data_IF_427016866616
#
_entry.id   IF_427016866616
#
_cell.length_a   1.000
_cell.length_b   1.000
_cell.length_c   1.000
_cell.angle_alpha   90.00
_cell.angle_beta   90.00
_cell.angle_gamma   90.00
#
_symmetry.space_group_name_H-M   'P 1'
#
loop_
_entity.id
_entity.type
_entity.pdbx_description
1 polymer ?
#
# COMPACT_ATOMS: atom_id res chain seq x y z
N UNK A 1 21.55 13.54 69.85
CA UNK A 1 21.24 13.42 68.33
C UNK A 1 20.53 15.46 67.81
N UNK A 2 21.55 16.06 68.18
CA UNK A 2 21.23 17.64 68.61
C UNK A 2 20.15 18.36 67.11
N UNK A 3 19.02 18.62 67.06
CA UNK A 3 18.27 19.34 66.51
C UNK A 3 18.90 20.73 66.23
N UNK A 4 19.57 21.06 66.18
CA UNK A 4 20.40 22.37 65.65
C UNK A 4 18.84 23.31 65.08
N UNK A 5 18.26 24.43 66.18
CA UNK A 5 17.22 25.04 65.75
C UNK A 5 17.12 26.32 64.63
N UNK A 6 17.29 25.86 63.22
CA UNK A 6 17.47 26.86 62.32
C UNK A 6 17.03 28.43 62.49
N UNK A 7 18.07 29.47 62.34
CA UNK A 7 17.86 30.79 62.73
C UNK A 7 16.55 31.47 61.53
N UNK A 8 15.82 32.35 62.13
CA UNK A 8 14.53 32.78 61.45
C UNK A 8 14.67 33.47 60.02
N UNK A 9 16.15 33.83 59.39
CA UNK A 9 16.68 34.18 58.28
C UNK A 9 16.83 32.84 57.64
N UNK A 10 17.59 32.15 58.23
CA UNK A 10 17.68 30.58 57.36
C UNK A 10 16.20 29.98 56.99
N UNK A 11 15.03 30.02 58.06
CA UNK A 11 13.89 29.60 57.80
C UNK A 11 13.07 30.39 56.41
N UNK A 12 13.53 32.09 56.43
CA UNK A 12 13.04 32.58 55.19
C UNK A 12 13.56 32.53 53.87
N UNK A 13 14.86 32.52 54.02
CA UNK A 13 15.65 31.97 52.72
C UNK A 13 15.08 30.53 52.21
N UNK A 14 15.02 29.63 53.18
CA UNK A 14 14.48 28.33 52.90
C UNK A 14 13.21 28.49 51.85
N UNK A 15 12.36 28.86 52.49
CA UNK A 15 10.70 29.07 52.42
C UNK A 15 10.75 30.21 50.85
N UNK A 16 11.88 30.65 50.69
CA UNK A 16 11.99 31.76 49.26
C UNK A 16 12.14 30.98 48.03
N UNK A 17 12.96 30.19 48.63
CA UNK A 17 13.69 29.19 47.98
C UNK A 17 12.54 28.47 47.67
N UNK A 18 12.17 27.59 47.66
CA UNK A 18 10.73 26.55 48.17
C UNK A 18 10.05 27.09 46.97
N UNK A 19 9.32 28.31 47.09
CA UNK A 19 8.23 29.03 46.45
C UNK A 19 9.31 29.50 45.22
N UNK A 20 10.60 29.80 44.98
CA UNK A 20 11.07 30.18 43.54
C UNK A 20 10.83 29.03 42.99
N UNK A 21 11.47 27.80 43.46
CA UNK A 21 11.31 26.34 42.95
C UNK A 21 9.99 25.81 42.28
N UNK A 22 9.03 25.75 43.15
CA UNK A 22 7.74 25.71 42.92
C UNK A 22 6.86 26.51 41.62
N UNK A 23 7.08 27.91 41.97
CA UNK A 23 6.67 28.51 40.40
C UNK A 23 7.63 28.86 39.23
N UNK A 24 8.76 28.46 39.53
CA UNK A 24 9.54 27.71 38.14
C UNK A 24 9.02 26.54 37.73
N UNK A 25 9.00 25.17 38.38
CA UNK A 25 7.97 23.78 37.93
C UNK A 25 6.88 24.34 37.29
N UNK A 26 6.08 25.05 38.22
CA UNK A 26 4.87 25.30 37.68
C UNK A 26 4.47 26.45 36.45
N UNK A 27 5.50 26.92 36.26
CA UNK A 27 5.82 27.53 34.56
C UNK A 27 6.34 26.79 33.62
N UNK A 28 7.28 25.98 33.91
CA UNK A 28 7.74 24.71 33.00
C UNK A 28 6.59 23.61 32.79
N UNK A 29 5.65 23.97 33.58
CA UNK A 29 4.63 22.49 33.78
C UNK A 29 3.50 23.50 32.76
N UNK A 30 3.22 24.54 32.76
CA UNK A 30 2.57 25.57 31.77
C UNK A 30 2.86 25.59 30.67
N UNK A 31 4.19 25.81 30.16
CA UNK A 31 5.03 25.85 28.85
C UNK A 31 5.03 24.58 28.41
N UNK A 32 4.77 23.50 28.83
CA UNK A 32 5.46 22.08 28.23
C UNK A 32 3.49 22.15 27.91
N UNK A 33 2.42 22.19 28.60
CA UNK A 33 1.12 21.80 28.48
C UNK A 33 0.83 22.76 26.87
N UNK A 34 0.98 23.97 27.12
CA UNK A 34 1.34 24.91 25.81
C UNK A 34 1.65 24.25 24.51
N UNK A 35 2.88 23.83 25.07
CA UNK A 35 3.98 23.41 23.77
C UNK A 35 3.56 22.29 23.15
N UNK A 36 3.06 21.36 23.96
CA UNK A 36 2.61 19.71 23.61
C UNK A 36 1.15 19.31 23.61
N UNK A 37 0.43 19.97 24.85
CA UNK A 37 -0.88 20.27 24.96
C UNK A 37 -1.66 20.13 23.48
N UNK A 38 -1.60 20.98 22.66
CA UNK A 38 -2.29 20.90 21.56
C UNK A 38 -1.98 20.28 20.23
N UNK A 39 -0.79 19.24 20.31
CA UNK A 39 -0.53 18.15 19.78
C UNK A 39 -1.00 16.62 20.48
N UNK A 40 -1.04 16.40 21.30
CA UNK A 40 -1.73 15.68 22.02
C UNK A 40 -2.96 15.51 21.54
N UNK A 41 -3.73 16.56 21.89
CA UNK A 41 -5.18 16.93 21.89
C UNK A 41 -5.31 16.69 19.86
N UNK A 42 -4.60 17.17 19.02
CA UNK A 42 -5.01 17.18 18.03
C UNK A 42 -4.49 15.75 17.37
N UNK A 43 -3.36 15.03 17.94
CA UNK A 43 -3.15 13.62 17.70
C UNK A 43 -4.56 12.69 18.09
N UNK A 44 -5.07 12.96 19.08
CA UNK A 44 -6.26 12.22 19.96
C UNK A 44 -7.42 12.31 18.88
N UNK A 45 -7.18 13.48 18.56
CA UNK A 45 -9.20 13.99 17.80
C UNK A 45 -8.54 13.37 16.32
N UNK A 46 -7.63 13.38 15.97
CA UNK A 46 -7.13 12.88 14.55
C UNK A 46 -7.26 11.14 14.82
N UNK A 47 -6.46 10.35 15.42
CA UNK A 47 -7.27 8.87 15.93
C UNK A 47 -8.58 8.73 16.12
N UNK A 48 -9.37 9.74 16.53
CA UNK A 48 -10.68 9.20 16.51
C UNK A 48 -11.86 9.10 15.70
N UNK A 49 -10.81 10.34 14.77
CA UNK A 49 -11.79 10.80 13.40
C UNK A 49 -11.12 9.19 12.31
N UNK A 50 -10.11 9.34 12.35
CA UNK A 50 -9.43 8.01 11.82
C UNK A 50 -10.50 6.77 12.07
N UNK A 51 -10.59 6.46 13.39
CA UNK A 51 -11.06 5.56 14.06
C UNK A 51 -12.61 5.00 13.41
N UNK A 52 -13.48 6.58 13.90
CA UNK A 52 -14.60 6.40 12.78
C UNK A 52 -14.73 6.65 11.36
N UNK A 53 -13.76 7.04 10.39
CA UNK A 53 -13.84 6.84 9.06
C UNK A 53 -13.84 5.40 8.92
N UNK A 54 -12.88 4.31 9.26
CA UNK A 54 -12.50 2.94 9.16
C UNK A 54 -13.45 2.34 10.05
N UNK A 55 -14.42 2.62 10.68
CA UNK A 55 -15.57 1.97 11.67
C UNK A 55 -16.68 1.43 10.33
N UNK A 56 -16.47 0.81 9.68
CA UNK A 56 -17.25 -0.69 8.78
C UNK A 56 -18.66 -0.43 8.74
N UNK A 57 -19.65 0.31 8.06
CA UNK A 57 -21.12 0.41 8.72
C UNK A 57 -21.42 -0.94 7.99
N UNK A 58 -22.50 -1.33 9.16
CA UNK A 58 -23.82 -2.78 8.65
C UNK A 58 -24.13 -2.72 7.12
N UNK A 59 -23.44 -4.01 6.69
CA UNK A 59 -23.93 -4.16 5.26
C UNK A 59 -23.38 -3.02 4.04
N UNK A 60 -22.21 -2.30 4.47
CA UNK A 60 -21.43 -1.59 3.72
C UNK A 60 -20.95 -2.14 2.24
N UNK A 61 -20.23 -3.52 2.45
CA UNK A 61 -20.56 -4.19 1.23
C UNK A 61 -21.33 -4.34 -0.05
N UNK A 62 -22.53 -4.30 0.77
CA UNK A 62 -23.92 -4.23 -0.49
C UNK A 62 -23.87 -3.65 -1.23
N UNK A 63 -24.08 -3.61 -2.36
CA UNK A 63 -24.37 -2.63 -3.55
C UNK A 63 -22.95 -3.00 -5.10
N UNK A 64 -23.20 -1.85 -5.69
CA UNK A 64 -22.48 -1.89 -7.06
C UNK A 64 -21.46 -1.79 -6.73
N UNK A 65 -20.35 -2.56 -7.12
CA UNK A 65 -18.63 -2.25 -7.29
C UNK A 65 -18.40 -0.85 -7.80
N UNK A 66 -17.31 0.08 -6.94
CA UNK A 66 -17.09 0.82 -7.29
C UNK A 66 -17.78 2.18 -6.50
N UNK A 67 -19.38 1.79 -6.11
CA UNK A 67 -19.59 2.81 -5.26
C UNK A 67 -18.91 3.00 -4.00
N UNK A 68 -18.92 4.52 -3.89
CA UNK A 68 -18.01 5.27 -2.68
C UNK A 68 -19.56 4.73 -1.30
N UNK A 69 -18.60 4.45 -0.18
CA UNK A 69 -19.94 4.24 1.05
C UNK A 69 -19.19 5.18 1.70
N UNK A 70 -18.47 6.14 1.96
CA UNK A 70 -17.82 7.00 2.90
C UNK A 70 -17.01 7.95 2.06
N UNK A 71 -17.01 9.12 2.14
CA UNK A 71 -15.65 10.02 1.59
C UNK A 71 -15.58 10.93 2.45
N UNK A 72 -13.84 11.49 3.16
CA UNK A 72 -13.71 12.94 3.66
C UNK A 72 -12.74 13.73 3.25
N UNK A 73 -13.18 14.99 3.17
CA UNK A 73 -11.70 15.90 2.98
C UNK A 73 -10.47 15.77 3.95
N UNK A 74 -9.18 15.35 3.03
CA UNK A 74 -7.99 15.61 3.66
C UNK A 74 -7.31 16.85 3.94
N UNK A 75 -6.70 16.92 4.66
CA UNK A 75 -5.68 18.21 4.82
C UNK A 75 -4.21 17.81 4.75
N UNK A 76 -3.21 18.60 4.67
CA UNK A 76 -2.04 18.87 4.11
C UNK A 76 -1.92 17.97 2.79
N UNK A 77 -2.78 17.83 2.37
CA UNK A 77 -2.81 17.77 0.37
C UNK A 77 -1.69 18.50 -0.26
N UNK A 78 -0.73 17.67 -1.52
CA UNK A 78 0.03 18.78 -2.56
C UNK A 78 -0.67 20.03 -2.72
N UNK A 79 -0.09 21.00 -2.88
CA UNK A 79 -0.29 22.25 -3.16
C UNK A 79 -1.00 22.38 -4.55
N UNK A 80 -1.92 23.42 -4.72
CA UNK A 80 -2.95 23.09 -5.71
C UNK A 80 -3.50 21.86 -6.37
N UNK A 81 -3.75 21.15 -5.05
CA UNK A 81 -4.72 20.07 -5.38
C UNK A 81 -5.47 19.56 -3.95
N UNK A 82 -6.80 19.11 -4.09
CA UNK A 82 -7.85 18.58 -3.10
C UNK A 82 -7.61 16.76 -3.65
N UNK A 83 -7.59 16.96 -1.63
CA UNK A 83 -7.81 15.45 -1.75
C UNK A 83 -9.04 14.61 -0.76
N UNK A 84 -8.98 13.29 -0.77
CA UNK A 84 -10.27 12.98 -0.19
C UNK A 84 -10.04 11.61 0.33
N UNK A 85 -9.71 11.26 1.53
CA UNK A 85 -10.14 9.75 1.80
C UNK A 85 -11.11 8.78 1.53
N UNK A 86 -11.12 7.88 1.23
CA UNK A 86 -12.57 7.14 0.57
C UNK A 86 -12.60 5.86 1.13
N UNK A 87 -13.71 5.47 1.48
CA UNK A 87 -14.21 3.72 1.86
C UNK A 87 -14.96 3.45 0.28
N UNK A 88 -15.02 2.84 -0.50
CA UNK A 88 -15.05 1.93 -1.73
C UNK A 88 -16.31 0.47 -1.56
N UNK A 89 -16.56 0.18 -2.03
CA UNK A 89 -17.50 -1.41 -2.60
C UNK A 89 -16.58 -1.86 -3.99
N UNK A 90 -15.81 -3.10 -3.81
CA UNK A 90 -15.40 -4.00 -4.51
C UNK A 90 -15.79 -5.40 -4.59
N UNK A 91 -15.22 -6.27 -5.09
CA UNK A 91 -15.25 -7.72 -4.78
C UNK A 91 -14.13 -8.12 -4.67
N UNK A 92 -14.32 -9.67 -3.60
CA UNK A 92 -12.65 -10.42 -3.60
C UNK A 92 -12.42 -11.16 -5.40
N UNK A 93 -11.94 -11.78 -5.08
CA UNK A 93 -11.62 -13.17 -6.21
C UNK A 93 -12.91 -13.65 -6.80
N UNK A 94 -13.72 -14.44 -5.34
CA UNK A 94 -14.80 -15.08 -6.09
C UNK A 94 -16.30 -14.28 -6.04
N UNK A 95 -15.98 -12.99 -6.69
CA UNK A 95 -17.38 -12.11 -7.17
C UNK A 95 -17.78 -11.83 -5.73
N UNK A 96 -17.68 -12.18 -4.28
CA UNK A 96 -18.49 -11.52 -3.06
C UNK A 96 -17.86 -10.29 -2.89
N UNK A 97 -19.16 -9.49 -2.65
CA UNK A 97 -19.16 -8.05 -2.34
C UNK A 97 -18.41 -8.19 -1.01
N UNK A 98 -16.90 -6.99 -1.35
CA UNK A 98 -16.25 -6.64 0.20
C UNK A 98 -16.19 -4.86 -0.42
N UNK A 99 -15.62 -4.48 0.96
CA UNK A 99 -15.26 -3.15 0.80
C UNK A 99 -13.67 -2.70 0.56
N UNK A 100 -13.35 -1.15 0.06
CA UNK A 100 -11.76 -1.24 0.41
C UNK A 100 -11.46 0.23 0.50
N UNK A 101 -10.62 0.57 1.07
CA UNK A 101 -9.99 2.57 1.61
C UNK A 101 -9.14 2.46 0.42
N UNK A 102 -8.63 4.10 0.40
CA UNK A 102 -7.68 4.82 -0.40
C UNK A 102 -7.81 6.40 -0.79
N UNK A 103 -7.41 6.77 -1.21
CA UNK A 103 -7.58 8.57 -1.20
C UNK A 103 -7.28 8.47 -2.81
N UNK A 104 -8.00 9.62 -3.05
CA UNK A 104 -8.47 10.54 -3.91
C UNK A 104 -7.71 11.92 -4.32
N UNK A 105 -6.63 12.11 -5.37
CA UNK A 105 -6.12 13.61 -5.30
C UNK A 105 -6.37 14.28 -6.82
N UNK A 106 -6.64 15.51 -6.60
CA UNK A 106 -7.32 15.93 -8.04
C UNK A 106 -6.61 17.23 -8.09
N UNK A 107 -5.98 17.55 -8.84
CA UNK A 107 -5.36 19.23 -9.07
C UNK A 107 -6.28 20.58 -9.31
N UNK A 108 -6.26 21.28 -9.13
CA UNK A 108 -7.27 22.61 -8.98
C UNK A 108 -7.13 22.66 -10.55
N UNK A 109 -8.22 23.94 -10.91
CA UNK A 109 -8.88 23.93 -12.19
C UNK A 109 -9.77 23.57 -12.57
N UNK A 110 -9.90 23.54 -13.55
CA UNK A 110 -11.72 22.80 -14.31
C UNK A 110 -10.54 21.69 -15.03
N UNK A 111 -11.35 20.91 -15.43
CA UNK A 111 -11.67 19.31 -16.18
C UNK A 111 -11.24 19.99 -17.49
N UNK A 112 -11.05 18.66 -18.52
CA UNK A 112 -11.35 18.85 -19.59
C UNK A 112 -12.64 18.39 -20.22
N UNK A 113 -13.24 18.56 -21.33
CA UNK A 113 -14.49 17.74 -21.54
C UNK A 113 -14.28 16.13 -21.63
N UNK A 114 -15.45 15.72 -20.75
CA UNK A 114 -15.28 14.26 -20.29
C UNK A 114 -15.02 13.74 -19.01
N UNK A 115 -13.92 15.24 -18.31
CA UNK A 115 -13.20 14.80 -17.11
C UNK A 115 -11.80 14.46 -17.43
N UNK A 116 -11.15 14.18 -16.09
CA UNK A 116 -9.58 14.38 -16.07
C UNK A 116 -9.17 12.90 -16.61
N UNK A 117 -7.74 12.55 -16.98
CA UNK A 117 -7.57 11.42 -16.92
C UNK A 117 -7.60 10.48 -15.65
N UNK A 118 -7.98 9.39 -15.52
CA UNK A 118 -7.52 8.99 -13.85
C UNK A 118 -6.45 8.23 -14.04
N UNK A 119 -5.02 8.62 -12.65
CA UNK A 119 -4.13 7.90 -12.35
C UNK A 119 -4.70 6.64 -11.69
N UNK A 120 -4.45 5.43 -11.73
CA UNK A 120 -4.95 4.33 -10.88
C UNK A 120 -3.43 4.18 -10.18
N UNK A 121 -3.01 4.67 -8.74
CA UNK A 121 -1.96 4.28 -8.20
C UNK A 121 -2.47 2.54 -7.50
N UNK A 122 -1.45 1.80 -7.43
CA UNK A 122 -1.04 0.39 -7.13
C UNK A 122 0.83 0.67 -5.88
N UNK A 123 0.07 0.47 -4.81
CA UNK A 123 1.75 0.92 -3.62
C UNK A 123 2.00 -0.58 -3.62
N UNK A 124 3.90 -0.21 -3.40
CA UNK A 124 4.51 -1.20 -3.02
C UNK A 124 3.39 -2.05 -1.53
N UNK A 125 4.04 -3.22 -1.03
CA UNK A 125 4.03 -3.54 0.22
C UNK A 125 4.73 -2.94 1.35
N UNK A 126 3.03 -2.35 1.85
CA UNK A 126 3.64 -1.88 3.19
C UNK A 126 3.29 -2.48 4.83
N UNK A 127 2.50 -3.59 4.14
CA UNK A 127 1.99 -4.85 5.65
C UNK A 127 0.79 -5.25 5.11
N UNK A 128 0.27 -5.96 6.48
CA UNK A 128 -1.05 -6.61 5.86
C UNK A 128 -2.15 -6.35 7.43
N UNK A 129 -1.67 -5.29 8.54
CA UNK A 129 -2.38 -5.08 9.12
C UNK A 129 -3.46 -4.28 9.07
N UNK A 130 -4.45 -3.85 9.85
CA UNK A 130 -5.24 -2.74 9.12
C UNK A 130 -4.40 -1.50 9.37
N UNK A 131 -3.76 -1.05 10.25
CA UNK A 131 -2.65 0.00 10.47
C UNK A 131 -2.03 0.21 9.41
N UNK A 132 -1.88 -0.61 8.29
CA UNK A 132 -0.30 -0.69 7.47
C UNK A 132 -1.20 0.50 5.78
N UNK A 133 -2.62 0.53 6.35
CA UNK A 133 -3.42 1.33 4.79
C UNK A 133 -2.77 2.34 4.81
N UNK A 134 -2.19 2.71 3.20
CA UNK A 134 -1.41 3.86 3.20
C UNK A 134 -2.52 5.18 3.59
N UNK A 135 -3.69 4.80 3.25
CA UNK A 135 -4.74 6.18 3.59
C UNK A 135 -4.88 6.04 5.18
N UNK A 136 -4.26 5.47 5.91
CA UNK A 136 -4.68 5.84 7.59
C UNK A 136 -3.14 6.62 8.19
N UNK A 137 -2.15 6.48 7.81
CA UNK A 137 -1.14 7.03 7.20
C UNK A 137 -0.77 8.89 7.67
N UNK A 138 -0.10 9.36 8.66
CA UNK A 138 0.23 10.37 8.83
C UNK A 138 0.15 11.86 7.62
N UNK A 139 0.65 11.13 6.66
CA UNK A 139 0.62 11.64 4.91
C UNK A 139 0.29 10.43 4.18
N UNK A 140 -0.68 10.21 4.04
CA UNK A 140 -1.26 9.41 3.27
C UNK A 140 -0.55 9.49 1.56
N UNK A 141 0.24 10.52 1.08
CA UNK A 141 0.18 10.81 0.14
C UNK A 141 1.64 10.23 -0.25
N UNK A 142 2.90 10.19 1.28
CA UNK A 142 4.20 9.51 0.62
C UNK A 142 4.34 8.51 -0.32
N UNK A 143 3.73 7.81 -0.39
CA UNK A 143 3.85 6.86 -0.97
C UNK A 143 3.38 6.46 -2.33
N UNK A 144 2.28 7.41 -3.01
CA UNK A 144 2.26 7.61 -4.00
C UNK A 144 3.03 8.14 -4.90
N UNK A 145 4.18 6.93 -5.79
CA UNK A 145 5.21 7.96 -6.80
C UNK A 145 4.92 8.09 -8.19
N UNK A 146 5.52 9.65 -7.43
CA UNK A 146 5.59 10.21 -9.02
C UNK A 146 3.85 11.30 -8.96
N UNK A 147 3.35 11.31 -7.41
CA UNK A 147 2.26 12.18 -7.09
C UNK A 147 2.16 13.79 -7.80
N UNK A 148 3.22 14.12 -7.77
CA UNK A 148 3.34 15.87 -8.00
C UNK A 148 3.11 15.48 -9.59
N UNK A 149 4.00 14.57 -10.35
CA UNK A 149 4.41 14.44 -11.44
C UNK A 149 2.75 14.54 -12.52
N UNK A 150 2.50 13.62 -11.66
CA UNK A 150 0.50 13.44 -12.61
C UNK A 150 -0.41 14.39 -12.16
N UNK A 151 -0.80 15.44 -11.10
CA UNK A 151 -0.99 16.43 -10.87
C UNK A 151 -0.93 17.17 -12.12
N UNK A 152 0.45 17.79 -12.10
CA UNK A 152 0.95 18.24 -12.92
C UNK A 152 0.80 18.38 -14.49
N UNK A 153 0.63 17.03 -15.04
CA UNK A 153 -0.43 16.52 -16.16
C UNK A 153 -2.03 16.74 -16.40
N UNK A 154 -2.06 16.93 -14.95
CA UNK A 154 -3.74 17.44 -14.65
C UNK A 154 -4.72 16.28 -14.59
N UNK A 155 -3.96 14.70 -14.50
CA UNK A 155 -4.50 13.77 -13.80
C UNK A 155 -5.34 13.79 -12.85
N UNK A 156 -6.51 13.35 -12.30
CA UNK A 156 -6.50 13.00 -10.95
C UNK A 156 -6.36 11.03 -10.53
N UNK A 157 -6.02 10.95 -8.96
CA UNK A 157 -4.93 10.17 -8.90
C UNK A 157 -5.34 9.36 -8.10
N UNK A 158 -5.81 8.24 -8.51
CA UNK A 158 -6.39 7.64 -6.99
C UNK A 158 -5.84 5.99 -6.42
N UNK A 159 -5.25 6.33 -5.36
CA UNK A 159 -4.60 5.52 -4.71
C UNK A 159 -5.75 4.20 -3.50
N UNK A 160 -5.51 2.74 -3.93
CA UNK A 160 -6.83 2.13 -3.38
C UNK A 160 -5.10 1.59 -2.09
N UNK A 161 -6.09 0.94 -0.71
CA UNK A 161 -5.45 0.35 0.47
C UNK A 161 -5.31 -1.38 0.00
N UNK A 162 -6.19 -1.63 -1.18
CA UNK A 162 -6.83 -2.79 -1.40
C UNK A 162 -7.43 -3.64 -0.13
N UNK A 163 -7.91 -4.95 -0.44
CA UNK A 163 -9.19 -5.27 0.30
C UNK A 163 -8.30 -6.19 1.43
N UNK A 164 -8.71 -5.92 2.75
CA UNK A 164 -8.43 -5.92 3.85
C UNK A 164 -7.16 -5.25 4.68
N UNK A 165 -6.85 -4.22 4.22
CA UNK A 165 -5.76 -3.03 5.07
C UNK A 165 -7.00 -2.32 5.54
N UNK A 166 -7.24 -2.11 6.35
CA UNK A 166 -8.25 -0.52 7.04
C UNK A 166 -9.63 -1.01 6.76
N UNK A 167 -9.81 -2.31 6.60
CA UNK A 167 -11.43 -2.58 6.62
C UNK A 167 -11.71 -4.12 6.79
N UNK A 168 -12.67 -4.53 7.14
CA UNK A 168 -13.19 -5.93 7.70
C UNK A 168 -13.24 -6.71 6.32
N UNK A 169 -12.55 -8.04 6.44
CA UNK A 169 -12.18 -8.92 5.55
C UNK A 169 -11.30 -9.83 5.59
N UNK A 170 -11.04 -10.87 4.84
CA UNK A 170 -9.77 -11.20 4.66
C UNK A 170 -8.68 -10.65 4.20
N UNK A 171 -7.13 -10.72 4.87
CA UNK A 171 -6.23 -10.07 3.82
C UNK A 171 -5.96 -10.79 2.37
N UNK A 172 -5.97 -10.01 1.69
CA UNK A 172 -5.80 -10.22 0.45
C UNK A 172 -4.32 -10.00 0.17
N UNK A 173 -3.54 -9.82 0.51
CA UNK A 173 -1.86 -9.70 -0.16
C UNK A 173 -1.51 -10.81 -0.96
N UNK A 174 -1.27 -10.17 -2.27
CA UNK A 174 -0.57 -10.56 -3.79
C UNK A 174 -1.88 -11.83 -3.70
N UNK A 175 -3.20 -11.42 -3.72
CA UNK A 175 -4.17 -12.10 -4.24
C UNK A 175 -4.48 -11.21 -5.53
N UNK A 176 -4.27 -11.31 -7.04
CA UNK A 176 -4.11 -10.70 -8.05
C UNK A 176 -5.38 -10.63 -8.26
N UNK A 177 -6.89 -10.98 -8.90
CA UNK A 177 -7.73 -10.94 -9.20
C UNK A 177 -8.45 -9.40 -8.04
N UNK A 178 -8.74 -10.27 -6.65
CA UNK A 178 -9.20 -8.92 -5.67
C UNK A 178 -8.03 -7.51 -5.59
N UNK A 179 -6.99 -7.74 -6.09
CA UNK A 179 -6.02 -6.71 -6.02
C UNK A 179 -6.28 -6.00 -7.31
N UNK A 180 -6.82 -6.28 -8.12
CA UNK A 180 -6.89 -5.66 -9.81
C UNK A 180 -8.44 -5.53 -9.67
N UNK A 181 -9.61 -5.89 -8.77
CA UNK A 181 -10.71 -5.25 -8.52
C UNK A 181 -10.71 -4.15 -7.95
N UNK A 182 -10.29 -4.25 -6.58
CA UNK A 182 -9.53 -2.73 -5.85
C UNK A 182 -9.24 -2.02 -6.97
N UNK A 183 -7.85 -1.73 -7.67
CA UNK A 183 -7.86 -1.10 -8.60
C UNK A 183 -8.62 -0.23 -9.39
N UNK A 184 -9.80 -0.95 -9.99
CA UNK A 184 -10.47 -0.51 -10.71
C UNK A 184 -11.45 0.08 -10.50
N UNK A 185 -11.99 -0.68 -9.34
CA UNK A 185 -13.07 -0.30 -8.61
C UNK A 185 -12.83 1.09 -7.91
N UNK A 186 -11.50 1.37 -6.94
CA UNK A 186 -11.24 2.56 -6.76
C UNK A 186 -10.89 3.78 -8.13
N UNK A 187 -11.63 3.35 -8.84
CA UNK A 187 -11.29 4.65 -10.34
C UNK A 187 -13.10 5.04 -10.54
N UNK A 188 -13.75 3.90 -10.45
CA UNK A 188 -15.17 4.24 -10.40
C UNK A 188 -15.29 5.25 -9.04
N UNK A 189 -14.91 4.45 -8.01
CA UNK A 189 -14.95 5.54 -6.77
C UNK A 189 -14.67 6.83 -6.55
N UNK A 190 -13.11 6.60 -7.74
CA UNK A 190 -13.54 8.77 -7.95
C UNK A 190 -13.84 9.26 -8.55
N UNK A 191 -14.79 8.54 -9.59
CA UNK A 191 -15.57 9.10 -10.77
C UNK A 191 -16.97 9.38 -10.36
N UNK A 192 -17.14 9.21 -8.93
CA UNK A 192 -18.29 8.97 -7.94
C UNK A 192 -18.46 9.99 -7.30
N UNK A 193 -17.30 10.95 -7.50
CA UNK A 193 -16.88 12.20 -6.37
C UNK A 193 -16.99 13.04 -7.67
N UNK A 194 -17.89 14.03 -7.65
CA UNK A 194 -18.03 15.17 -8.73
C UNK A 194 -16.86 15.87 -8.39
N UNK A 195 -16.15 15.93 -7.16
CA UNK A 195 -15.23 17.31 -6.62
C UNK A 195 -14.38 16.49 -7.63
N UNK A 196 -13.83 15.53 -7.49
CA UNK A 196 -12.71 14.66 -8.33
C UNK A 196 -12.86 14.95 -9.98
N UNK A 197 -13.66 15.91 -10.35
CA UNK A 197 -13.91 15.47 -11.51
C UNK A 197 -13.37 14.69 -12.62
N UNK A 198 -13.17 13.26 -11.93
CA UNK A 198 -12.49 12.45 -12.62
C UNK A 198 -13.41 11.39 -14.01
N UNK A 199 -12.32 10.92 -14.88
CA UNK A 199 -13.16 10.80 -16.40
C UNK A 199 -12.59 8.73 -16.62
N UNK A 200 -13.34 8.70 -17.70
CA UNK A 200 -12.91 6.85 -17.70
C UNK A 200 -12.05 6.65 -19.08
N UNK A 201 -10.82 7.45 -19.38
CA UNK A 201 -9.38 7.71 -19.02
C UNK A 201 -8.93 6.68 -18.07
N UNK A 202 -7.91 5.89 -17.86
CA UNK A 202 -7.91 5.52 -16.88
C UNK A 202 -5.77 5.11 -17.25
N UNK A 203 -4.92 5.70 -16.84
CA UNK A 203 -3.51 5.23 -16.60
C UNK A 203 -3.16 4.18 -15.44
N UNK A 204 -2.94 3.23 -15.33
CA UNK A 204 -2.03 2.17 -14.52
C UNK A 204 -0.68 2.19 -14.11
N UNK A 205 -0.72 2.53 -12.73
CA UNK A 205 0.60 2.68 -12.68
C UNK A 205 1.11 1.79 -11.05
N UNK A 206 2.08 1.26 -10.87
CA UNK A 206 1.98 0.34 -9.97
C UNK A 206 3.35 -0.37 -9.52
N UNK A 207 3.70 -0.10 -8.25
CA UNK A 207 5.51 -0.83 -7.71
C UNK A 207 4.80 -1.83 -7.16
N UNK A 208 6.06 -2.83 -7.50
CA UNK A 208 6.52 -3.68 -6.86
C UNK A 208 5.03 -4.99 -6.34
N UNK A 209 4.51 -5.27 -5.32
CA UNK A 209 2.70 -5.73 -5.05
C UNK A 209 2.22 -5.16 -5.98
N UNK A 210 1.92 -3.75 -6.13
CA UNK A 210 0.92 -2.74 -6.75
C UNK A 210 1.33 -3.31 -8.36
N UNK A 211 2.56 -3.42 -8.94
CA UNK A 211 2.93 -3.40 -9.89
C UNK A 211 2.21 -4.79 -10.68
N UNK A 212 1.76 -6.05 -9.60
CA UNK A 212 0.97 -6.72 -9.45
C UNK A 212 -0.15 -6.98 -9.81
N UNK A 213 -0.70 -5.69 -9.08
CA UNK A 213 -2.29 -5.59 -8.78
C UNK A 213 -2.43 -4.75 -10.19
N UNK A 214 -1.78 -3.82 -10.71
CA UNK A 214 -1.74 -2.86 -12.13
C UNK A 214 -1.91 -3.70 -13.24
N UNK A 215 -1.00 -5.02 -13.08
CA UNK A 215 -1.54 -5.75 -14.36
C UNK A 215 -2.48 -6.21 -14.24
N UNK A 216 -2.88 -7.11 -13.09
CA UNK A 216 -4.38 -7.81 -13.22
C UNK A 216 -5.29 -7.00 -13.53
N UNK A 217 -5.26 -5.44 -13.23
CA UNK A 217 -6.34 -4.33 -13.21
C UNK A 217 -5.94 -4.43 -14.41
N UNK A 218 -5.14 -4.47 -15.50
CA UNK A 218 -5.06 -4.28 -16.76
C UNK A 218 -5.86 -5.60 -17.35
N UNK A 219 -5.32 -7.06 -17.31
CA UNK A 219 -5.93 -8.19 -17.70
C UNK A 219 -7.24 -8.45 -16.99
N UNK A 220 -7.93 -7.70 -16.52
CA UNK A 220 -8.97 -7.89 -15.65
C UNK A 220 -9.99 -6.76 -16.69
N UNK A 221 -9.61 -5.82 -16.70
CA UNK A 221 -10.80 -4.29 -17.34
C UNK A 221 -11.32 -4.83 -18.67
N UNK A 222 -10.97 -5.79 -19.40
CA UNK A 222 -12.23 -5.84 -20.32
C UNK A 222 -13.49 -7.16 -19.97
N UNK A 223 -13.39 -7.36 -19.46
CA UNK A 223 -14.27 -8.22 -18.75
C UNK A 223 -15.13 -7.67 -17.48
N UNK A 224 -13.97 -6.61 -16.55
CA UNK A 224 -14.87 -6.15 -15.20
C UNK A 224 -15.16 -5.16 -14.80
N UNK A 225 -14.58 -4.54 -15.92
CA UNK A 225 -14.74 -2.90 -16.15
C UNK A 225 -14.86 -2.25 -17.37
N UNK A 226 -15.17 -2.94 -18.23
CA UNK A 226 -15.34 -2.47 -19.66
C UNK A 226 -15.70 -0.68 -19.94
N UNK A 227 -16.43 -0.30 -19.17
CA UNK A 227 -16.89 1.33 -19.34
C UNK A 227 -15.58 2.11 -18.95
N UNK A 228 -14.06 1.71 -18.56
CA UNK A 228 -12.96 2.61 -18.42
C UNK A 228 -11.92 1.60 -19.83
N UNK A 229 -11.91 3.25 -20.06
CA UNK A 229 -10.74 2.88 -21.17
C UNK A 229 -9.38 2.88 -20.55
N UNK A 230 -8.74 1.66 -20.16
CA UNK A 230 -6.71 1.58 -20.03
C UNK A 230 -6.15 2.08 -21.22
N UNK A 231 -5.56 3.62 -20.72
CA UNK A 231 -4.72 3.82 -21.89
C UNK A 231 -3.43 2.93 -22.04
N UNK A 232 -2.77 3.04 -20.89
CA UNK A 232 -1.62 2.72 -20.40
C UNK A 232 -1.45 2.18 -19.76
N UNK A 233 -0.50 0.88 -19.53
CA UNK A 233 -0.19 0.29 -17.88
C UNK A 233 1.30 0.57 -17.78
N UNK A 234 1.38 1.06 -16.72
CA UNK A 234 3.09 1.30 -16.19
C UNK A 234 3.25 0.69 -14.90
N UNK A 235 4.43 -0.10 -14.88
CA UNK A 235 5.17 -0.99 -13.55
C UNK A 235 6.40 -0.63 -13.34
N UNK A 236 6.65 -0.74 -12.13
CA UNK A 236 7.93 -0.78 -11.23
C UNK A 236 8.92 -2.21 -10.94
N UNK A 237 9.66 -2.76 -11.01
CA UNK A 237 10.04 -3.98 -10.48
C UNK A 237 8.72 -4.85 -10.10
N UNK A 238 7.63 -5.00 -10.70
CA UNK A 238 6.59 -5.59 -10.77
C UNK A 238 6.55 -7.08 -10.00
N UNK A 239 6.17 -7.84 -8.87
CA UNK A 239 5.92 -9.12 -8.41
C UNK A 239 4.91 -9.88 -9.65
N UNK A 240 5.34 -9.86 -10.61
CA UNK A 240 4.78 -10.42 -12.06
C UNK A 240 3.93 -11.84 -11.72
N UNK A 241 6.23 -12.62 -11.74
CA UNK A 241 6.14 -14.03 -11.34
C UNK A 241 6.05 -14.33 -9.32
N UNK A 242 4.87 -14.55 -9.01
CA UNK A 242 5.22 -15.14 -7.69
C UNK A 242 5.96 -16.74 -7.42
N UNK A 243 6.05 -17.50 -8.46
CA UNK A 243 6.54 -18.25 -8.16
C UNK A 243 8.05 -18.13 -8.59
N UNK A 244 9.05 -17.43 -9.30
CA UNK A 244 9.80 -16.65 -9.25
C UNK A 244 10.44 -16.30 -8.14
N UNK A 245 9.68 -15.34 -7.99
CA UNK A 245 9.87 -14.36 -6.18
C UNK A 245 9.79 -15.26 -5.13
N UNK A 246 9.24 -16.04 -5.36
CA UNK A 246 9.39 -17.38 -3.49
C UNK A 246 10.29 -17.83 -3.94
N UNK A 247 11.07 -18.95 -4.85
CA UNK A 247 12.19 -19.40 -5.18
C UNK A 247 13.06 -19.01 -4.73
N UNK A 248 13.29 -17.36 -5.38
CA UNK A 248 14.57 -16.60 -5.35
C UNK A 248 14.55 -16.61 -3.78
N UNK A 249 13.57 -16.62 -2.62
CA UNK A 249 14.13 -16.48 -1.45
C UNK A 249 13.73 -17.16 -0.42
N UNK A 250 13.70 -18.31 -0.89
CA UNK A 250 13.34 -19.65 0.19
C UNK A 250 14.16 -19.20 0.99
N UNK A 251 15.44 -18.73 1.38
CA UNK A 251 16.63 -19.32 2.65
C UNK A 251 16.97 -18.01 3.31
N UNK A 252 16.08 -16.48 2.77
CA UNK A 252 16.44 -15.16 3.46
C UNK A 252 15.46 -14.29 4.20
N UNK A 253 15.54 -13.58 4.47
CA UNK A 253 14.79 -12.41 5.60
C UNK A 253 13.68 -12.07 4.41
N UNK A 254 13.54 -12.17 3.37
CA UNK A 254 12.97 -11.66 2.21
C UNK A 254 11.71 -12.70 2.53
N UNK A 255 11.62 -13.75 2.08
CA UNK A 255 11.34 -15.26 1.89
C UNK A 255 10.57 -15.29 3.03
N UNK A 256 10.90 -15.11 4.26
CA UNK A 256 10.33 -15.11 5.80
C UNK A 256 9.15 -14.36 5.86
N UNK A 257 9.59 -12.74 5.09
CA UNK A 257 8.60 -11.38 5.61
C UNK A 257 7.82 -11.20 4.82
N UNK A 258 7.98 -11.57 3.21
CA UNK A 258 6.85 -11.74 2.08
C UNK A 258 6.08 -13.28 2.49
N UNK A 259 6.33 -13.97 2.86
CA UNK A 259 6.01 -15.62 2.73
C UNK A 259 4.99 -15.22 4.04
N UNK A 260 5.62 -14.63 5.13
CA UNK A 260 4.66 -14.51 6.50
C UNK A 260 3.25 -13.90 6.57
N UNK A 261 3.11 -12.57 5.06
CA UNK A 261 2.38 -12.24 4.70
C UNK A 261 1.21 -12.77 3.80
N UNK A 262 1.98 -13.84 2.49
CA UNK A 262 1.48 -14.22 1.46
C UNK A 262 0.86 -15.08 1.83
N UNK A 263 1.40 -16.61 2.68
CA UNK A 263 1.33 -17.55 2.89
C UNK A 263 0.07 -17.65 3.93
N UNK A 264 -0.24 -16.39 4.73
CA UNK A 264 -0.99 -16.70 5.59
C UNK A 264 -2.29 -15.88 4.92
N UNK A 265 -2.63 -15.39 4.22
CA UNK A 265 -3.43 -14.98 3.27
C UNK A 265 -4.23 -15.86 2.21
N UNK A 266 -2.77 -16.58 1.36
CA UNK A 266 -3.59 -17.45 0.44
C UNK A 266 -4.31 -18.91 1.69
N UNK A 267 -3.52 -19.26 2.70
CA UNK A 267 -3.98 -20.21 3.44
C UNK A 267 -5.56 -20.09 4.51
N UNK A 268 -5.94 -18.38 3.74
CA UNK A 268 -7.89 -18.69 4.68
C UNK A 268 -7.64 -18.19 3.24
N UNK A 269 -8.11 -17.38 2.26
CA UNK A 269 -8.80 -17.00 1.14
C UNK A 269 -9.13 -18.51 0.24
N UNK A 270 -7.85 -19.44 0.26
CA UNK A 270 -7.81 -20.42 -0.31
C UNK A 270 -8.29 -21.72 0.64
N UNK A 271 -8.74 -21.54 1.59
CA UNK A 271 -8.78 -22.63 2.71
C UNK A 271 -9.67 -24.04 1.95
N UNK A 272 -10.86 -23.74 1.23
CA UNK A 272 -11.73 -24.85 0.21
C UNK A 272 -11.59 -25.34 -0.71
N UNK A 273 -9.88 -24.81 -1.47
CA UNK A 273 -9.09 -25.33 -2.19
C UNK A 273 -7.88 -26.04 -1.86
N UNK A 274 -8.29 -26.51 -0.56
CA UNK A 274 -6.75 -27.13 0.13
C UNK A 274 -5.48 -26.55 1.10
N UNK A 275 -5.46 -24.89 0.43
CA UNK A 275 -4.39 -24.47 0.98
C UNK A 275 -3.90 -24.55 2.92
N UNK A 276 -3.33 -24.90 3.04
CA UNK A 276 -2.53 -25.30 4.34
C UNK A 276 -1.65 -24.97 4.99
N UNK A 277 -1.09 -24.08 6.03
CA UNK A 277 0.47 -23.65 6.23
C UNK A 277 0.93 -25.15 6.52
N UNK A 278 0.53 -26.24 7.40
CA UNK A 278 1.52 -26.87 7.46
C UNK A 278 1.97 -28.12 6.49
N UNK A 279 1.48 -27.58 5.26
CA UNK A 279 2.00 -28.17 4.37
C UNK A 279 3.28 -27.70 3.52
N UNK A 280 3.86 -26.22 4.05
CA UNK A 280 5.12 -25.58 3.33
C UNK A 280 5.94 -24.89 4.37
N UNK A 281 5.32 -24.41 5.52
CA UNK A 281 5.72 -24.01 6.98
C UNK A 281 6.48 -24.72 7.79
N UNK A 282 7.60 -24.32 8.57
CA UNK A 282 8.06 -25.05 9.27
C UNK A 282 7.23 -24.69 10.66
N UNK A 283 6.61 -25.68 11.90
CA UNK A 283 5.91 -25.23 12.81
C UNK A 283 6.74 -23.94 13.82
N UNK A 284 8.13 -23.80 13.96
CA UNK A 284 8.56 -22.44 14.45
C UNK A 284 8.05 -21.10 13.32
N UNK A 285 8.22 -20.97 11.58
CA UNK A 285 7.42 -20.12 11.14
C UNK A 285 5.87 -19.98 11.26
N UNK A 286 5.05 -21.02 11.74
CA UNK A 286 3.87 -20.61 11.68
C UNK A 286 3.83 -19.62 13.10
N UNK A 287 4.46 -20.34 14.26
CA UNK A 287 4.59 -19.41 15.55
C UNK A 287 4.69 -18.12 15.31
N UNK A 288 5.65 -17.58 14.15
CA UNK A 288 5.91 -16.21 14.37
C UNK A 288 4.52 -15.55 13.58
N UNK A 289 3.85 -15.88 12.84
CA UNK A 289 3.17 -15.39 12.02
C UNK A 289 2.71 -14.06 12.37
N UNK A 290 1.77 -14.63 13.49
CA UNK A 290 0.63 -13.18 14.47
C UNK A 290 1.62 -12.42 14.64
N UNK A 291 3.00 -12.72 15.02
CA UNK A 291 3.28 -11.08 15.45
C UNK A 291 4.17 -10.61 14.22
N UNK A 292 4.28 -11.13 13.18
CA UNK A 292 5.30 -10.75 11.80
C UNK A 292 4.11 -9.88 10.88
N UNK A 293 2.54 -10.41 11.16
CA UNK A 293 1.49 -10.04 10.35
C UNK A 293 0.95 -9.37 10.90
N UNK A 294 1.37 -8.57 12.42
CA UNK A 294 0.96 -7.42 12.79
C UNK A 294 1.83 -6.06 12.92
N UNK A 295 2.25 -6.33 12.06
CA UNK A 295 3.55 -5.58 11.87
C UNK A 295 3.69 -4.65 10.15
N UNK A 296 3.98 -3.41 9.92
CA UNK A 296 4.05 -2.63 9.08
C UNK A 296 5.23 -2.91 8.28
N UNK A 297 5.61 -3.14 7.17
CA UNK A 297 7.05 -3.51 6.58
C UNK A 297 7.67 -2.32 6.35
N UNK A 298 7.22 -1.05 6.51
CA UNK A 298 8.13 -0.28 5.95
C UNK A 298 8.59 0.60 7.73
N UNK A 299 7.42 0.70 8.17
CA UNK A 299 7.95 1.71 9.60
C UNK A 299 8.24 0.35 10.91
N UNK A 300 8.56 -0.81 10.38
CA UNK A 300 8.82 -1.75 11.15
C UNK A 300 10.22 -2.95 10.89
N UNK A 301 10.49 -2.55 9.28
CA UNK A 301 11.38 -3.89 8.72
C UNK A 301 12.44 -4.13 9.55
N UNK A 302 13.05 -3.62 10.78
CA UNK A 302 14.43 -3.99 11.39
C UNK A 302 13.71 -4.63 12.27
N UNK A 303 12.65 -4.99 13.44
CA UNK A 303 11.66 -5.64 13.69
C UNK A 303 11.27 -6.99 13.39
N UNK A 304 10.55 -6.60 11.90
CA UNK A 304 10.37 -8.14 11.31
C UNK A 304 12.01 -8.65 10.82
N UNK A 305 12.98 -7.98 10.82
CA UNK A 305 13.92 -9.33 10.53
C UNK A 305 14.48 -9.88 11.90
N UNK A 306 14.03 -9.09 13.14
CA UNK A 306 14.82 -9.78 14.47
C UNK A 306 13.66 -10.58 14.23
N UNK A 307 12.22 -10.88 14.23
CA UNK A 307 11.43 -11.81 14.19
C UNK A 307 12.19 -13.12 13.91
N UNK A 308 11.77 -12.52 12.04
CA UNK A 308 12.48 -13.80 11.11
C UNK A 308 13.53 -14.42 11.23
N UNK A 309 14.41 -13.70 11.80
CA UNK A 309 15.76 -14.18 11.87
C UNK A 309 16.06 -15.63 12.74
N UNK A 310 15.39 -16.30 13.46
CA UNK A 310 15.33 -17.51 13.27
C UNK A 310 14.64 -18.52 12.56
N UNK A 311 14.37 -18.40 11.57
CA UNK A 311 13.12 -18.99 10.77
C UNK A 311 14.16 -19.07 9.67
N UNK A 312 14.91 -18.05 9.50
CA UNK A 312 15.94 -18.12 7.74
C UNK A 312 16.63 -18.79 7.66
N UNK A 313 15.74 -19.37 6.43
CA UNK A 313 16.48 -20.96 6.16
C UNK A 313 16.04 -21.91 6.38
N UNK A 314 15.39 -21.84 6.99
CA UNK A 314 14.33 -23.23 8.26
C UNK A 314 12.65 -22.26 7.93
N UNK A 315 12.23 -21.38 7.16
CA UNK A 315 10.73 -20.81 7.06
C UNK A 315 10.01 -21.74 6.39
N UNK A 316 10.46 -23.01 5.11
CA UNK A 316 9.97 -23.55 4.53
C UNK A 316 10.27 -24.96 4.96
N UNK A 317 9.59 -25.67 4.54
CA UNK A 317 9.67 -27.48 4.84
C UNK A 317 9.84 -27.71 3.51
N UNK A 318 8.93 -27.64 2.66
CA UNK A 318 9.68 -27.95 0.93
C UNK A 318 9.18 -26.29 0.33
N UNK A 319 9.63 -26.50 -0.85
CA UNK A 319 9.74 -26.03 -1.94
C UNK A 319 7.85 -25.39 -2.30
N UNK A 320 7.44 -23.91 -2.11
CA UNK A 320 6.07 -24.43 -2.27
C UNK A 320 5.86 -24.24 -3.84
N UNK A 321 6.57 -23.93 -4.43
CA UNK A 321 6.84 -23.63 -5.97
C UNK A 321 6.29 -25.20 -6.89
N UNK A 322 6.69 -25.95 -5.74
CA UNK A 322 6.61 -27.69 -6.08
C UNK A 322 5.76 -28.38 -5.77
N UNK A 323 4.68 -27.88 -4.84
CA UNK A 323 3.55 -28.83 -3.83
C UNK A 323 2.57 -27.92 -4.00
N UNK A 324 1.43 -29.26 -4.58
CA UNK A 324 -0.26 -28.94 -4.69
C UNK A 324 -0.52 -28.19 -3.34
N UNK A 325 -1.92 -27.64 -3.30
CA UNK A 325 -2.47 -26.84 -4.06
C UNK A 325 -1.49 -25.56 -4.45
N UNK A 326 -0.34 -24.94 -3.60
CA UNK A 326 0.39 -24.11 -3.48
C UNK A 326 0.89 -23.68 -4.69
N UNK A 327 1.77 -24.57 -5.55
CA UNK A 327 2.34 -24.32 -6.79
C UNK A 327 1.49 -23.69 -8.05
N UNK A 328 -0.36 -24.24 -8.00
CA UNK A 328 -1.21 -23.43 -8.62
C UNK A 328 -1.35 -22.46 -8.27
N UNK A 329 -1.54 -22.02 -6.97
CA UNK A 329 -2.02 -21.01 -6.41
C UNK A 329 -1.11 -19.48 -6.94
N UNK A 330 0.11 -20.02 -6.74
CA UNK A 330 1.35 -19.31 -6.91
C UNK A 330 1.07 -18.82 -8.36
N UNK A 331 1.27 -19.50 -9.66
CA UNK A 331 0.74 -19.64 -10.81
C UNK A 331 -0.43 -18.61 -11.67
N UNK A 332 -1.49 -18.78 -10.86
CA UNK A 332 -2.94 -18.47 -10.94
C UNK A 332 -2.88 -17.02 -10.55
N UNK A 333 -1.73 -16.30 -9.38
CA UNK A 333 -1.70 -14.95 -8.92
C UNK A 333 -1.03 -14.41 -9.38
N UNK A 334 0.28 -15.14 -10.39
CA UNK A 334 1.15 -14.58 -11.35
C UNK A 334 0.02 -14.01 -12.52
N UNK A 335 1.24 -12.57 -12.43
CA UNK A 335 0.50 -11.73 -14.18
C UNK A 335 1.05 -12.38 -15.34
N UNK A 336 0.28 -11.96 -16.52
CA UNK A 336 0.43 -12.70 -17.87
C UNK A 336 -0.37 -13.53 -18.77
N UNK A 337 -1.59 -13.76 -17.68
CA UNK A 337 -2.18 -15.11 -18.45
C UNK A 337 -2.92 -14.53 -19.72
N UNK A 338 -3.26 -13.44 -19.70
CA UNK A 338 -4.17 -12.78 -20.67
C UNK A 338 -2.87 -11.36 -21.56
N UNK A 339 -3.31 -11.25 -22.70
CA UNK A 339 -2.27 -9.96 -23.08
C UNK A 339 -2.91 -8.61 -22.58
N UNK A 340 -1.92 -7.80 -22.16
CA UNK A 340 -2.55 -6.68 -22.25
C UNK A 340 -3.02 -5.51 -23.19
N UNK A 341 -3.96 -5.00 -23.13
CA UNK A 341 -4.88 -4.75 -24.15
C UNK A 341 -4.12 -3.27 -24.62
N UNK A 342 -3.05 -2.67 -23.86
CA UNK A 342 -2.78 -0.81 -23.50
C UNK A 342 -1.26 -1.27 -23.68
N UNK A 343 -0.52 0.01 -24.38
CA UNK A 343 0.74 -0.11 -24.16
C UNK A 343 1.26 -0.31 -22.75
N UNK A 344 2.57 -1.05 -22.41
CA UNK A 344 2.94 -1.31 -20.99
C UNK A 344 4.51 -0.45 -21.34
N UNK A 345 4.90 -0.12 -19.76
CA UNK A 345 6.10 0.60 -19.39
C UNK A 345 6.23 -0.48 -18.56
N UNK A 346 7.51 -1.09 -18.23
CA UNK A 346 8.29 -1.70 -17.14
C UNK A 346 9.25 -1.15 -16.98
N UNK A 347 9.67 -0.55 -15.80
CA UNK A 347 10.92 -0.24 -15.29
C UNK A 347 11.52 -1.17 -14.26
N UNK A 348 13.24 -1.72 -14.32
CA UNK A 348 13.48 -2.81 -13.47
C UNK A 348 14.92 -1.91 -12.83
N UNK A 349 15.20 -1.70 -11.50
CA UNK A 349 15.71 -1.38 -11.07
C UNK A 349 16.97 -2.45 -10.73
N UNK A 350 18.69 -2.82 -11.67
CA UNK A 350 19.38 -3.37 -11.96
C UNK A 350 20.29 -3.84 -10.63
N UNK A 351 19.85 -2.81 -9.50
CA UNK A 351 20.40 -3.73 -8.07
C UNK A 351 19.46 -4.59 -7.61
N UNK A 352 18.35 -4.57 -8.14
CA UNK A 352 16.65 -4.98 -7.08
C UNK A 352 17.32 -5.89 -6.97
N UNK A 353 17.53 -6.65 -5.55
CA UNK A 353 17.79 -8.09 -4.96
C UNK A 353 16.30 -8.74 -3.92
N UNK A 354 15.26 -7.90 -4.57
CA UNK A 354 13.89 -8.80 -4.34
C UNK A 354 12.99 -8.69 -5.32
N UNK A 355 12.61 -8.43 -6.15
CA UNK A 355 12.27 -8.40 -7.49
C UNK A 355 13.85 -8.65 -8.71
N UNK A 356 14.24 -9.82 -9.15
CA UNK A 356 15.47 -9.50 -9.69
C UNK A 356 15.38 -9.41 -10.91
N UNK A 357 16.75 -8.79 -11.78
CA UNK A 357 16.29 -8.03 -13.11
C UNK A 357 15.88 -9.13 -14.06
N UNK A 358 16.36 -10.49 -14.02
CA UNK A 358 16.34 -11.83 -15.01
C UNK A 358 14.40 -12.20 -14.74
N UNK A 359 13.66 -11.91 -13.79
CA UNK A 359 12.22 -12.61 -14.07
C UNK A 359 11.56 -11.43 -14.25
N UNK A 360 11.72 -10.24 -13.94
CA UNK A 360 11.63 -8.95 -14.77
C UNK A 360 12.11 -8.79 -16.19
N UNK A 361 12.72 -9.76 -16.78
CA UNK A 361 12.99 -9.82 -18.09
C UNK A 361 12.01 -10.54 -19.11
N UNK A 362 11.78 -12.04 -18.13
CA UNK A 362 11.37 -13.09 -18.28
C UNK A 362 9.75 -12.85 -18.50
N UNK A 363 9.26 -11.76 -17.91
CA UNK A 363 8.20 -11.71 -18.12
C UNK A 363 8.07 -10.29 -19.24
N UNK A 364 8.49 -9.46 -19.49
CA UNK A 364 8.95 -8.70 -20.55
C UNK A 364 8.97 -9.45 -22.15
N UNK A 365 9.42 -10.60 -21.79
CA UNK A 365 9.79 -11.10 -22.84
C UNK A 365 8.56 -12.09 -23.16
N UNK A 366 7.53 -12.52 -22.18
CA UNK A 366 6.35 -13.16 -22.44
C UNK A 366 5.62 -11.99 -22.84
N UNK A 367 5.55 -10.62 -22.19
CA UNK A 367 4.23 -10.16 -22.69
C UNK A 367 4.72 -9.49 -24.03
N UNK A 368 5.40 -9.71 -24.74
CA UNK A 368 5.71 -9.44 -25.80
C UNK A 368 5.21 -10.71 -26.91
N UNK A 369 5.82 -12.02 -26.54
CA UNK A 369 4.91 -12.98 -27.42
C UNK A 369 3.74 -13.19 -27.04
N UNK A 370 3.31 -12.47 -26.64
CA UNK A 370 1.36 -12.45 -26.05
C UNK A 370 1.13 -11.28 -27.27
N UNK A 371 1.41 -10.48 -27.73
CA UNK A 371 1.82 -9.05 -28.44
C UNK A 371 1.55 -7.66 -27.97
N UNK A 372 1.87 -7.81 -26.66
CA UNK A 372 1.45 -6.87 -26.10
C UNK A 372 3.02 -5.34 -26.49
N UNK A 373 2.97 -4.39 -26.44
CA UNK A 373 3.69 -3.43 -26.71
C UNK A 373 4.41 -2.68 -25.93
N UNK A 374 5.79 -3.34 -25.36
CA UNK A 374 6.26 -3.10 -23.79
C UNK A 374 7.84 -2.28 -24.63
N UNK A 375 7.43 -1.37 -23.62
CA UNK A 375 8.69 -0.30 -23.19
C UNK A 375 9.72 -0.69 -22.20
N UNK A 376 10.47 -1.40 -22.22
CA UNK A 376 11.30 -2.07 -21.23
C UNK A 376 12.68 -0.44 -20.80
N UNK A 377 12.47 -0.30 -19.47
CA UNK A 377 13.33 0.70 -19.12
C UNK A 377 14.53 0.32 -17.66
N UNK A 378 15.44 0.14 -17.97
CA UNK A 378 16.80 -0.39 -17.03
C UNK A 378 17.35 0.39 -16.27
N UNK A 379 17.12 0.94 -15.19
CA UNK A 379 18.08 2.21 -14.21
C UNK A 379 19.06 1.37 -13.09
N UNK A 380 20.23 1.06 -13.70
CA UNK A 380 21.28 0.50 -13.65
C UNK A 380 21.64 0.98 -11.82
N UNK A 381 21.52 1.89 -11.42
CA UNK A 381 21.55 2.11 -10.08
C UNK A 381 20.38 1.94 -9.15
N UNK A 382 19.95 1.78 -9.42
CA UNK A 382 18.19 1.45 -8.56
C UNK A 382 18.24 0.51 -8.15
N UNK A 383 17.96 -0.27 -6.67
CA UNK A 383 17.59 -1.02 -6.12
C UNK A 383 16.00 -1.08 -5.96
N UNK A 384 15.71 -2.19 -5.39
CA UNK A 384 13.64 -2.41 -5.28
C UNK A 384 13.04 -1.09 -4.78
N UNK A 385 13.49 -0.18 -3.42
CA UNK A 385 12.74 0.81 -2.94
C UNK A 385 13.02 2.11 -3.94
N UNK A 386 13.73 1.94 -5.16
CA UNK A 386 14.08 3.41 -5.43
C UNK A 386 14.02 3.33 -7.17
N UNK A 387 13.59 2.42 -7.58
CA UNK A 387 13.25 2.01 -9.20
C UNK A 387 12.38 3.03 -9.50
N UNK A 388 11.18 3.37 -8.93
CA UNK A 388 9.83 3.65 -9.51
C UNK A 388 10.50 4.85 -9.35
N UNK A 389 10.74 5.78 -8.47
CA UNK A 389 11.18 7.19 -8.11
C UNK A 389 12.39 7.59 -9.84
N UNK A 390 12.94 6.74 -9.58
CA UNK A 390 14.34 6.71 -10.52
C UNK A 390 13.78 6.85 -11.70
N UNK A 391 12.71 6.13 -12.08
CA UNK A 391 12.21 5.53 -13.46
C UNK A 391 11.19 7.17 -14.25
N UNK A 392 10.53 7.24 -13.00
CA UNK A 392 9.99 8.87 -13.23
C UNK A 392 9.95 9.99 -14.61
N UNK A 393 10.67 9.74 -14.40
CA UNK A 393 11.77 10.98 -16.18
C UNK A 393 11.63 10.19 -17.41
N UNK A 394 11.52 8.79 -17.40
CA UNK A 394 11.11 7.65 -18.12
C UNK A 394 10.12 7.86 -18.54
N UNK A 395 8.79 7.54 -17.25
CA UNK A 395 7.58 7.42 -17.34
C UNK A 395 6.78 8.33 -17.80
N UNK A 396 7.14 9.67 -17.85
CA UNK A 396 6.70 10.78 -18.40
C UNK A 396 6.84 11.03 -19.56
N UNK A 397 8.00 10.78 -20.11
CA UNK A 397 8.68 11.05 -21.50
C UNK A 397 7.71 9.87 -22.66
N UNK A 398 7.70 8.67 -21.88
CA UNK A 398 6.73 7.82 -22.60
C UNK A 398 5.49 7.86 -22.27
N UNK A 399 4.74 8.80 -21.56
CA UNK A 399 3.25 9.04 -21.11
C UNK A 399 3.36 10.46 -22.68
N UNK A 400 4.15 11.23 -22.50
CA UNK A 400 4.21 12.18 -23.74
C UNK A 400 4.15 11.56 -25.15
N UNK A 401 4.95 11.01 -25.56
CA UNK A 401 4.69 10.04 -26.85
C UNK A 401 3.61 9.42 -26.90
N UNK A 402 2.74 8.65 -25.66
CA UNK A 402 1.52 8.29 -25.97
C UNK A 402 0.39 9.57 -26.47
N UNK A 403 0.83 10.68 -25.92
CA UNK A 403 -0.60 11.98 -25.88
C UNK A 403 -1.29 11.50 -25.01
N UNK A 404 -0.80 10.87 -23.96
CA UNK A 404 -2.02 10.66 -22.92
C UNK A 404 -1.60 11.69 -21.31
#
# INVERSE_FOLDING_TARGET
MSDEARTPDQRRRRRRGLRITLVSALALVIVLAIAIGPRIVGDAAEQHGLAEFYAQPAGAASGRPGTVVRSEPLQGHPLAAKAWRIMYRTTDLNGRPVVATGVVVTPDGSAPAGGRTVLAWGHPTTGVADQCAPSRGFDPFIDIEGLRMMLDRGYTVVATDYVGMGTEGPDSYLIGVTAGHSVLDSVRAARELDAAEAGSSVILWGHSQGGQAALFAAELAPAYASELRIQAVAVAAPAADLSALIQNHLDDVSGATIGSYAFQAYAEIYRDRGARLDQVLTPQARQILGEMNALCLLSNLSKLHTIAKPVVGDFFVVDPTRVEPWATLLRENSAGASAIQAPLFVAQGMQDQLVVPSDTEAFVDHEKRLGVQVTFETVEIADHGTVAYLALPALNRWLDNLKV
#
